data_IF_079166017190
#
_entry.id   IF_079166017190
#
_cell.length_a   1.000
_cell.length_b   1.000
_cell.length_c   1.000
_cell.angle_alpha   90.00
_cell.angle_beta   90.00
_cell.angle_gamma   90.00
#
_symmetry.space_group_name_H-M   'P 1'
#
loop_
_entity.id
_entity.type
_entity.pdbx_description
1 polymer ?
#
# COMPACT_ATOMS: atom_id res chain seq x y z
N UNK A 1 -5.85 11.30 3.47
CA UNK A 1 -6.27 10.87 5.07
C UNK A 1 -5.61 11.69 5.86
N UNK A 2 -4.23 10.91 5.80
CA UNK A 2 -3.57 11.66 6.93
C UNK A 2 -2.84 12.71 7.18
N UNK A 3 -2.72 13.49 5.65
CA UNK A 3 -2.16 15.05 5.63
C UNK A 3 -3.28 15.75 6.24
N UNK A 4 -4.62 15.61 6.22
CA UNK A 4 -5.69 16.20 6.48
C UNK A 4 -5.88 15.81 8.22
N UNK A 5 -6.26 15.10 8.09
CA UNK A 5 -5.93 14.61 10.29
C UNK A 5 -4.62 14.82 11.12
N UNK A 6 -3.87 15.56 10.33
CA UNK A 6 -2.52 16.17 10.64
C UNK A 6 -3.20 17.65 10.67
N UNK A 7 -3.86 18.19 9.62
CA UNK A 7 -4.74 19.53 9.42
C UNK A 7 -4.87 19.24 10.49
N UNK A 8 -6.36 19.27 10.74
CA UNK A 8 -7.34 18.20 11.80
C UNK A 8 -6.87 19.27 13.13
N UNK A 9 -5.84 18.33 13.74
CA UNK A 9 -5.04 18.10 14.56
C UNK A 9 -4.34 19.64 14.76
N UNK A 10 -3.43 19.87 14.19
CA UNK A 10 -2.58 21.38 14.47
C UNK A 10 -3.63 22.65 14.02
N UNK A 11 -4.62 22.88 13.48
CA UNK A 11 -5.42 24.28 12.98
C UNK A 11 -7.17 23.43 14.21
N UNK A 12 -7.30 22.60 14.20
CA UNK A 12 -8.85 22.18 14.89
C UNK A 12 -9.51 22.47 14.06
N UNK A 13 -9.48 22.79 12.79
CA UNK A 13 -10.28 23.08 11.73
C UNK A 13 -11.26 21.41 11.44
N UNK A 14 -12.30 21.43 12.00
CA UNK A 14 -13.25 20.24 12.06
C UNK A 14 -13.78 20.19 10.34
N UNK A 15 -14.00 20.93 9.70
CA UNK A 15 -14.49 20.89 8.40
C UNK A 15 -13.79 20.08 7.77
N UNK A 16 -12.32 19.77 7.77
CA UNK A 16 -11.35 18.59 6.83
C UNK A 16 -11.80 17.65 7.35
N UNK A 17 -12.78 17.19 8.64
CA UNK A 17 -12.81 15.41 9.08
C UNK A 17 -13.68 14.77 8.31
N UNK A 18 -14.38 15.48 7.34
CA UNK A 18 -15.24 14.70 6.29
C UNK A 18 -14.43 14.32 4.85
N UNK A 19 -13.40 15.13 4.67
CA UNK A 19 -12.35 14.87 3.78
C UNK A 19 -11.32 14.21 3.90
N UNK A 20 -10.85 14.14 5.12
CA UNK A 20 -10.00 13.07 5.71
C UNK A 20 -10.77 11.76 5.54
N UNK A 21 -11.93 11.61 6.18
CA UNK A 21 -12.83 10.13 6.24
C UNK A 21 -13.25 9.83 4.69
N UNK A 22 -13.08 10.64 3.35
CA UNK A 22 -13.56 10.52 2.08
C UNK A 22 -12.39 10.22 1.41
N UNK A 23 -11.47 10.48 1.89
CA UNK A 23 -9.85 9.90 1.04
C UNK A 23 -9.68 8.51 1.98
N UNK A 24 -9.61 8.63 3.16
CA UNK A 24 -9.29 7.10 3.83
C UNK A 24 -9.83 5.69 2.96
N UNK A 25 -11.38 6.18 3.19
CA UNK A 25 -12.63 5.36 2.27
C UNK A 25 -11.50 4.63 0.92
N UNK A 26 -11.57 6.35 0.15
CA UNK A 26 -11.47 5.86 -1.32
C UNK A 26 -10.15 4.71 -1.34
N UNK A 27 -9.11 5.46 -0.29
CA UNK A 27 -7.75 4.39 -0.38
C UNK A 27 -7.84 3.29 0.08
N UNK A 28 -8.60 2.97 1.02
CA UNK A 28 -9.04 1.57 1.24
C UNK A 28 -9.86 0.90 -0.09
N UNK A 29 -10.94 1.47 -0.56
CA UNK A 29 -11.14 0.92 -2.44
C UNK A 29 -9.95 0.34 -2.58
N UNK A 30 -9.03 1.34 -3.05
CA UNK A 30 -8.08 1.39 -3.73
C UNK A 30 -6.96 0.32 -3.65
N UNK A 31 -7.07 -0.15 -2.12
CA UNK A 31 -6.14 -1.19 -1.91
C UNK A 31 -6.90 -2.17 -2.23
N UNK A 32 -8.03 -2.39 -1.84
CA UNK A 32 -8.81 -4.01 -2.30
C UNK A 32 -8.63 -4.15 -3.99
N UNK A 33 -8.44 -2.95 -4.52
CA UNK A 33 -8.18 -2.97 -6.43
C UNK A 33 -6.92 -3.67 -6.65
N UNK A 34 -6.19 -2.98 -5.65
CA UNK A 34 -4.45 -3.45 -5.52
C UNK A 34 -4.40 -5.02 -5.05
N UNK A 35 -4.76 -5.09 -4.41
CA UNK A 35 -4.67 -7.00 -3.34
C UNK A 35 -5.21 -7.65 -4.95
N UNK A 36 -6.44 -7.83 -5.40
CA UNK A 36 -6.51 -8.11 -6.22
C UNK A 36 -5.30 -8.38 -7.60
N UNK A 37 -5.30 -7.17 -8.03
CA UNK A 37 -3.87 -7.84 -9.26
C UNK A 37 -2.80 -7.85 -8.49
N UNK A 38 -2.35 -6.96 -7.71
CA UNK A 38 -0.87 -8.01 -6.70
C UNK A 38 -0.71 -9.14 -6.72
N UNK A 39 -2.11 -9.82 -6.26
CA UNK A 39 -2.30 -11.89 -6.06
C UNK A 39 -1.88 -12.03 -7.44
N UNK A 40 -2.70 -11.03 -8.81
CA UNK A 40 -2.31 -12.19 -9.66
C UNK A 40 -0.86 -12.31 -10.49
N UNK A 41 -0.48 -10.81 -10.29
CA UNK A 41 0.96 -10.49 -10.84
C UNK A 41 2.45 -11.76 -9.77
N UNK A 42 2.10 -11.77 -8.67
CA UNK A 42 2.70 -12.43 -7.68
C UNK A 42 2.63 -14.19 -8.05
N UNK A 43 1.62 -15.19 -8.55
CA UNK A 43 1.42 -16.11 -8.94
C UNK A 43 1.93 -16.95 -9.87
N UNK A 44 3.05 -15.71 -10.94
CA UNK A 44 4.00 -15.54 -11.45
C UNK A 44 5.32 -15.25 -11.14
N UNK A 45 5.55 -15.15 -9.93
CA UNK A 45 6.76 -15.09 -9.48
C UNK A 45 7.54 -15.85 -9.24
N UNK A 46 8.83 -16.05 -8.76
CA UNK A 46 9.63 -16.95 -8.34
C UNK A 46 10.43 -16.76 -7.29
N UNK A 47 11.86 -17.57 -6.76
CA UNK A 47 12.88 -17.54 -5.52
C UNK A 47 12.69 -16.38 -4.48
N UNK A 48 13.62 -15.62 -4.82
CA UNK A 48 13.66 -14.51 -3.96
C UNK A 48 12.78 -13.13 -3.91
N UNK A 49 12.05 -13.34 -5.49
CA UNK A 49 11.38 -12.04 -5.85
C UNK A 49 9.67 -12.56 -5.57
N UNK A 50 9.58 -13.98 -5.01
CA UNK A 50 8.13 -14.15 -4.73
C UNK A 50 8.33 -13.89 -3.17
N UNK A 51 9.30 -14.31 -2.47
CA UNK A 51 9.66 -13.99 -1.43
C UNK A 51 9.36 -12.33 -0.76
N UNK A 52 10.17 -11.74 -1.18
CA UNK A 52 9.85 -10.31 -1.58
C UNK A 52 7.87 -9.74 -1.57
N UNK A 53 7.52 -10.38 -3.22
CA UNK A 53 6.21 -9.93 -3.02
C UNK A 53 5.62 -10.36 -2.12
N UNK A 54 5.68 -11.61 -1.47
CA UNK A 54 5.00 -11.89 0.23
C UNK A 54 4.99 -11.24 1.14
N UNK A 55 6.30 -10.84 1.16
CA UNK A 55 6.63 -9.82 2.18
C UNK A 55 5.75 -8.19 2.42
N UNK A 56 6.07 -8.08 0.57
CA UNK A 56 5.25 -7.16 0.79
C UNK A 56 3.66 -6.81 0.52
N UNK A 57 2.64 -8.15 -0.01
CA UNK A 57 1.82 -8.54 0.12
C UNK A 57 1.52 -8.06 1.96
N UNK A 58 1.39 -9.23 2.63
CA UNK A 58 1.76 -9.19 4.01
C UNK A 58 1.63 -7.66 4.93
N UNK A 59 2.36 -6.90 4.66
CA UNK A 59 2.77 -5.83 4.97
C UNK A 59 1.49 -4.52 4.65
N UNK A 60 1.03 -4.91 3.21
CA UNK A 60 0.08 -3.99 2.41
C UNK A 60 -1.28 -4.35 2.88
N UNK A 61 -1.14 -5.85 3.43
CA UNK A 61 -2.71 -6.01 3.55
C UNK A 61 -2.87 -5.83 4.87
N UNK A 62 -2.01 -5.92 5.95
CA UNK A 62 -1.89 -5.07 7.79
C UNK A 62 -2.42 -3.86 7.48
N UNK A 63 -1.52 -2.84 6.55
CA UNK A 63 -2.14 -1.72 6.43
C UNK A 63 -3.48 -1.82 6.24
N UNK A 64 -4.09 -2.10 5.28
CA UNK A 64 -5.31 -2.11 4.79
C UNK A 64 -6.75 -2.66 5.29
N UNK A 65 -6.00 -3.85 6.98
CA UNK A 65 -6.88 -3.85 7.86
C UNK A 65 -7.03 -2.66 8.65
N UNK A 66 -5.38 -2.05 9.02
CA UNK A 66 -5.68 -0.93 9.95
C UNK A 66 -6.85 0.34 9.60
N UNK A 67 -6.64 0.46 8.38
CA UNK A 67 -7.53 1.63 7.71
C UNK A 67 -8.94 1.38 7.71
N UNK A 68 -9.10 0.01 7.54
CA UNK A 68 -10.41 -0.74 7.60
C UNK A 68 -11.10 0.01 9.33
N UNK A 69 -10.13 -0.74 10.26
CA UNK A 69 -10.21 -0.46 11.43
C UNK A 69 -10.70 1.03 11.73
N UNK A 70 -10.17 2.03 11.12
CA UNK A 70 -10.05 2.99 11.77
C UNK A 70 -11.38 3.82 11.06
N UNK A 71 -11.27 3.11 9.37
CA UNK A 71 -12.78 3.71 8.93
C UNK A 71 -13.84 3.34 9.94
N UNK A 72 -14.07 2.12 10.55
CA UNK A 72 -15.30 1.72 11.32
C UNK A 72 -15.35 2.85 12.87
N UNK A 73 -14.12 2.99 13.45
CA UNK A 73 -13.82 3.49 14.30
C UNK A 73 -14.56 5.02 14.46
N UNK A 74 -14.19 5.72 13.01
CA UNK A 74 -14.67 7.02 12.62
C UNK A 74 -15.97 7.13 12.69
N UNK A 75 -16.43 6.26 12.03
CA UNK A 75 -18.19 5.82 12.27
C UNK A 75 -19.00 5.28 12.77
N UNK A 76 -18.81 4.53 13.82
CA UNK A 76 -19.30 3.93 14.95
C UNK A 76 -18.31 4.69 16.35
N UNK A 77 -18.03 5.04 16.51
CA UNK A 77 -17.02 5.76 17.60
C UNK A 77 -16.32 6.80 18.33
N UNK A 78 -17.76 8.17 17.81
CA UNK A 78 -17.37 9.22 17.85
C UNK A 78 -16.23 10.11 19.29
N UNK A 79 -16.02 9.46 20.09
CA UNK A 79 -15.30 9.46 21.12
C UNK A 79 -13.80 9.03 21.05
N UNK A 80 -13.83 8.33 20.17
CA UNK A 80 -12.33 7.65 19.38
C UNK A 80 -11.75 8.03 18.69
N UNK A 81 -12.41 8.83 18.12
CA UNK A 81 -11.35 9.45 16.71
C UNK A 81 -10.20 9.87 16.71
N UNK A 82 -10.06 10.68 17.71
CA UNK A 82 -8.41 11.15 17.68
C UNK A 82 -7.76 9.53 17.84
N UNK A 83 -8.29 8.17 18.19
CA UNK A 83 -7.14 7.28 18.10
C UNK A 83 -7.46 7.08 17.19
N UNK A 84 -8.20 6.44 16.02
CA UNK A 84 -8.42 6.39 14.70
C UNK A 84 -7.81 7.48 13.85
N UNK A 85 -7.67 8.57 14.43
CA UNK A 85 -6.96 9.52 13.44
C UNK A 85 -5.23 8.83 13.46
N UNK A 86 -4.90 8.67 14.78
CA UNK A 86 -3.58 7.93 14.80
C UNK A 86 -3.37 6.88 14.18
N UNK A 87 -4.27 5.63 14.70
CA UNK A 87 -3.90 4.79 14.25
C UNK A 87 -3.47 4.41 12.53
N UNK A 88 -4.49 5.41 11.63
CA UNK A 88 -4.09 5.60 10.50
C UNK A 88 -3.01 6.21 9.94
N UNK A 89 -2.63 7.37 11.27
CA UNK A 89 -0.99 7.68 11.13
C UNK A 89 0.14 6.60 10.66
N UNK A 90 -0.05 5.37 11.89
CA UNK A 90 0.84 4.69 11.71
C UNK A 90 0.54 3.49 10.56
N UNK A 91 -0.35 3.14 10.40
CA UNK A 91 -0.34 2.71 9.13
C UNK A 91 -0.02 3.45 7.84
N UNK A 92 0.05 4.82 7.61
CA UNK A 92 0.63 4.81 6.71
C UNK A 92 2.22 5.09 6.66
N UNK A 93 2.37 5.10 8.53
CA UNK A 93 3.93 5.15 8.14
C UNK A 93 4.36 3.77 8.09
N UNK A 94 3.92 2.46 8.79
CA UNK A 94 3.84 1.09 8.12
C UNK A 94 3.98 0.77 6.43
N UNK A 95 2.81 1.53 5.79
CA UNK A 95 2.87 1.50 4.41
C UNK A 95 4.30 1.89 3.68
N UNK A 96 5.00 2.99 4.23
CA UNK A 96 6.20 3.34 3.40
C UNK A 96 7.29 1.87 3.41
N UNK A 97 7.17 1.52 4.32
CA UNK A 97 8.17 0.31 4.75
C UNK A 97 7.25 -0.76 3.68
N UNK A 98 6.49 -1.11 3.19
CA UNK A 98 5.42 -1.62 2.01
C UNK A 98 5.97 -1.73 1.13
N UNK A 99 5.77 0.02 0.58
CA UNK A 99 6.26 0.42 -0.52
C UNK A 99 7.76 0.28 -0.91
N UNK A 100 8.17 0.75 -0.07
CA UNK A 100 10.12 0.04 -0.51
C UNK A 100 10.26 -1.65 -0.69
N UNK A 101 9.41 -2.57 -0.47
CA UNK A 101 9.74 -3.90 -0.76
C UNK A 101 8.80 -3.68 -2.42
N UNK A 102 7.45 -3.07 -2.59
CA UNK A 102 6.61 -3.23 -3.73
C UNK A 102 7.81 -2.49 -5.06
N UNK A 103 8.87 -1.80 -4.45
CA UNK A 103 9.43 -1.14 -5.67
C UNK A 103 10.70 -2.08 -5.93
N UNK A 104 10.57 -2.93 -5.31
CA UNK A 104 12.35 -3.91 -5.03
C UNK A 104 11.68 -4.98 -6.59
N UNK A 105 9.99 -5.16 -6.33
CA UNK A 105 9.91 -6.28 -7.66
C UNK A 105 9.91 -5.41 -9.42
N UNK A 106 9.61 -4.17 -9.69
CA UNK A 106 9.86 -3.91 -10.87
C UNK A 106 11.58 -3.37 -11.06
N UNK A 107 11.95 -2.71 -9.77
CA UNK A 107 13.30 -2.36 -10.06
C UNK A 107 14.45 -3.26 -10.42
N UNK A 108 14.07 -3.71 -8.88
CA UNK A 108 15.15 -4.61 -8.33
C UNK A 108 15.18 -6.27 -9.11
N UNK A 109 13.69 -6.68 -9.31
CA UNK A 109 13.92 -7.88 -9.97
C UNK A 109 12.96 -8.07 -11.30
N UNK A 110 12.56 -6.76 -12.11
CA UNK A 110 12.12 -6.86 -13.24
C UNK A 110 11.06 -7.23 -13.48
N UNK A 111 9.86 -7.82 -12.40
CA UNK A 111 8.74 -8.35 -12.24
C UNK A 111 8.10 -7.31 -12.82
N UNK A 112 6.96 -8.26 -14.22
CA UNK A 112 6.40 -7.62 -15.28
C UNK A 112 6.62 -6.16 -16.04
N UNK A 113 7.77 -5.77 -15.93
CA UNK A 113 8.96 -5.05 -16.83
C UNK A 113 9.29 -6.07 -17.75
N UNK A 114 10.13 -7.15 -17.45
CA UNK A 114 11.12 -7.65 -18.43
C UNK A 114 11.56 -8.72 -17.69
N UNK A 115 11.30 -9.94 -18.31
CA UNK A 115 11.72 -11.16 -18.12
C UNK A 115 13.12 -11.73 -18.19
N UNK A 116 13.54 -11.35 -19.16
CA UNK A 116 14.81 -10.57 -19.24
C UNK A 116 15.62 -9.64 -18.65
N UNK A 117 15.37 -9.11 -17.93
CA UNK A 117 16.07 -7.86 -17.53
C UNK A 117 17.77 -8.50 -16.89
N UNK A 118 17.75 -8.90 -16.23
CA UNK A 118 18.82 -9.14 -15.48
C UNK A 118 19.87 -10.73 -15.95
N UNK A 119 19.03 -10.86 -16.94
CA UNK A 119 19.88 -12.26 -18.01
C UNK A 119 21.13 -11.45 -19.21
N UNK A 120 22.10 -12.22 -19.34
CA UNK A 120 23.24 -12.33 -20.00
C UNK A 120 22.76 -11.99 -21.54
N UNK A 121 22.40 -11.01 -22.05
CA UNK A 121 22.10 -11.32 -23.48
C UNK A 121 22.81 -11.15 -24.65
N UNK A 122 23.40 -12.16 -25.55
CA UNK A 122 24.16 -11.90 -26.54
C UNK A 122 24.50 -10.67 -27.50
N UNK A 123 25.26 -10.07 -27.19
CA UNK A 123 25.41 -8.21 -28.12
C UNK A 123 25.34 -8.23 -29.39
N UNK A 124 25.21 -9.52 -30.01
CA UNK A 124 24.63 -9.78 -31.56
C UNK A 124 23.15 -10.32 -31.70
N UNK A 125 22.63 -10.25 -32.64
CA UNK A 125 21.44 -10.38 -32.87
C UNK A 125 21.50 -12.30 -33.20
N UNK A 126 20.77 -13.38 -32.95
CA UNK A 126 20.73 -14.76 -32.91
C UNK A 126 19.73 -15.06 -32.75
N UNK A 127 19.59 -15.76 -33.97
CA UNK A 127 17.79 -16.25 -33.89
C UNK A 127 17.67 -17.42 -33.40
N UNK A 128 16.42 -17.45 -32.43
CA UNK A 128 15.48 -18.40 -31.48
C UNK A 128 15.38 -19.83 -32.62
#
# INVERSE_FOLDING_TARGET
AVALDVAVAVTGDLTLTRAADFVLVVAFISSLISIVSGFTDWQYTFGEEKRTGMLHSLIMLSVSLVFLISIILRGTAPDARGFAMWLSGIGWAIMLVGAFFGGELPYGYGTEVNRQAWNEHPGKWTRL
#
